data_IF_988507011571
#
_entry.id   IF_988507011571
#
_cell.length_a   1.000
_cell.length_b   1.000
_cell.length_c   1.000
_cell.angle_alpha   90.00
_cell.angle_beta   90.00
_cell.angle_gamma   90.00
#
_symmetry.space_group_name_H-M   'P 1'
#
loop_
_entity.id
_entity.type
_entity.pdbx_description
1 polymer ?
#
# COMPACT_ATOMS: atom_id res chain seq x y z
N UNK A 1 -29.07 -7.94 -12.77
CA UNK A 1 -28.66 -6.84 -13.19
C UNK A 1 -28.63 -5.86 -12.35
N UNK A 2 -28.03 -4.90 -11.64
CA UNK A 2 -28.11 -3.77 -11.13
C UNK A 2 -29.00 -2.80 -12.11
N UNK A 3 -29.39 -1.71 -12.46
CA UNK A 3 -29.55 -0.45 -12.90
C UNK A 3 -28.34 0.78 -12.63
N UNK A 4 -27.90 0.66 -14.01
CA UNK A 4 -26.54 1.54 -13.92
C UNK A 4 -26.52 3.18 -15.10
N UNK A 5 -28.00 3.20 -14.81
CA UNK A 5 -28.39 4.34 -15.58
C UNK A 5 -27.46 5.53 -15.39
N UNK A 6 -27.41 6.69 -15.58
CA UNK A 6 -26.92 8.06 -14.94
C UNK A 6 -27.73 8.46 -13.95
N UNK A 7 -29.03 8.30 -13.72
CA UNK A 7 -30.27 8.69 -12.67
C UNK A 7 -29.60 7.47 -11.48
N UNK A 8 -28.95 6.31 -11.55
CA UNK A 8 -28.73 5.57 -10.67
C UNK A 8 -27.41 5.73 -9.78
N UNK A 9 -26.53 6.72 -10.66
CA UNK A 9 -25.39 7.21 -10.39
C UNK A 9 -25.83 8.57 -9.64
N UNK A 10 -26.39 9.31 -9.93
CA UNK A 10 -27.27 11.00 -9.39
C UNK A 10 -27.63 10.60 -8.23
N UNK A 11 -28.44 9.28 -7.91
CA UNK A 11 -29.13 9.06 -6.91
C UNK A 11 -28.21 8.63 -5.61
N UNK A 12 -27.11 7.69 -6.36
CA UNK A 12 -25.83 7.14 -5.01
C UNK A 12 -25.25 8.26 -4.84
N UNK A 13 -25.07 9.53 -5.42
CA UNK A 13 -24.16 10.89 -4.75
C UNK A 13 -24.88 10.95 -3.64
N UNK A 14 -26.36 11.02 -3.60
CA UNK A 14 -27.63 11.39 -2.25
C UNK A 14 -27.39 10.88 -1.43
N UNK A 15 -27.90 9.01 -1.87
CA UNK A 15 -27.02 8.46 -1.08
C UNK A 15 -26.05 8.04 0.08
N UNK A 16 -24.98 8.50 -0.60
CA UNK A 16 -23.45 8.56 -0.16
C UNK A 16 -22.59 9.64 -0.34
N UNK A 17 -23.11 11.03 0.59
CA UNK A 17 -22.53 12.25 0.23
C UNK A 17 -20.68 12.24 0.31
N UNK A 18 -20.81 11.04 1.32
CA UNK A 18 -19.21 11.49 1.77
C UNK A 18 -18.43 10.52 0.72
N UNK A 19 -19.16 9.98 -0.25
CA UNK A 19 -18.46 9.09 -1.55
C UNK A 19 -17.69 10.17 -2.51
N UNK A 20 -18.96 11.44 -2.59
CA UNK A 20 -18.80 12.26 -3.39
C UNK A 20 -17.56 13.25 -3.04
N UNK A 21 -17.49 13.18 -1.99
CA UNK A 21 -16.78 14.42 -1.07
C UNK A 21 -15.14 13.22 -1.01
N UNK A 22 -15.41 12.23 -0.61
CA UNK A 22 -13.94 11.89 -0.80
C UNK A 22 -13.69 11.68 -2.52
N UNK A 23 -14.59 11.90 -3.59
CA UNK A 23 -13.77 11.73 -5.12
C UNK A 23 -13.32 13.02 -5.53
N UNK A 24 -14.18 14.25 -5.27
CA UNK A 24 -13.51 15.48 -5.04
C UNK A 24 -12.39 16.08 -4.59
N UNK A 25 -12.38 15.57 -3.23
CA UNK A 25 -10.52 15.66 -2.74
C UNK A 25 -9.66 14.71 -3.59
N UNK A 26 -9.67 13.61 -3.74
CA UNK A 26 -8.70 12.80 -4.87
C UNK A 26 -8.41 13.30 -5.70
N UNK A 27 -9.21 13.95 -6.53
CA UNK A 27 -9.08 14.48 -7.67
C UNK A 27 -8.28 15.68 -7.27
N UNK A 28 -8.61 16.58 -6.42
CA UNK A 28 -8.11 18.00 -6.46
C UNK A 28 -6.49 17.27 -5.81
N UNK A 29 -5.95 16.46 -5.33
CA UNK A 29 -4.81 16.06 -5.05
C UNK A 29 -3.97 15.41 -5.60
N UNK A 30 -4.44 14.97 -7.42
CA UNK A 30 -3.43 14.71 -8.38
C UNK A 30 -2.63 15.09 -8.59
N UNK A 31 -2.26 16.46 -8.46
CA UNK A 31 -1.09 17.26 -8.91
C UNK A 31 0.45 16.79 -7.87
N UNK A 32 -0.41 17.24 -6.37
CA UNK A 32 0.30 16.62 -5.35
C UNK A 32 1.28 15.77 -5.20
N UNK A 33 0.35 14.47 -5.36
CA UNK A 33 0.29 12.86 -5.22
C UNK A 33 1.19 12.91 -6.57
N UNK A 34 1.60 13.42 -8.13
CA UNK A 34 2.13 13.19 -8.90
C UNK A 34 3.71 13.78 -8.48
N UNK A 35 3.42 15.12 -7.68
CA UNK A 35 4.90 15.36 -7.91
C UNK A 35 5.51 14.54 -6.26
N UNK A 36 4.62 14.48 -5.55
CA UNK A 36 5.12 13.25 -4.37
C UNK A 36 5.78 12.04 -4.52
N UNK A 37 5.31 11.43 -5.55
CA UNK A 37 5.93 9.73 -6.66
C UNK A 37 7.42 10.59 -7.28
N UNK A 38 6.65 11.51 -8.37
CA UNK A 38 8.35 11.78 -8.97
C UNK A 38 9.33 11.94 -8.50
N UNK A 39 9.33 12.82 -7.11
CA UNK A 39 10.33 13.69 -6.28
C UNK A 39 11.23 11.85 -5.84
N UNK A 40 10.13 10.90 -5.70
CA UNK A 40 10.22 9.49 -5.04
C UNK A 40 10.91 8.61 -5.93
N UNK A 41 11.15 9.15 -7.08
CA UNK A 41 11.43 8.42 -8.46
C UNK A 41 10.41 7.22 -8.64
N UNK A 42 9.40 7.58 -8.17
CA UNK A 42 8.34 6.36 -9.07
C UNK A 42 7.25 6.99 -9.92
N UNK A 43 7.16 6.43 -11.26
CA UNK A 43 6.59 6.39 -12.36
C UNK A 43 5.00 6.77 -11.96
N UNK A 44 4.70 7.67 -12.42
CA UNK A 44 3.36 7.55 -12.63
C UNK A 44 2.53 6.19 -13.65
N UNK A 45 1.25 5.55 -12.90
CA UNK A 45 0.95 4.77 -13.80
C UNK A 45 -0.85 5.26 -14.12
N UNK A 46 -1.55 4.56 -15.08
CA UNK A 46 -2.73 4.69 -15.70
C UNK A 46 -3.53 4.04 -14.30
N UNK A 47 -4.93 5.04 -14.47
CA UNK A 47 -5.97 4.22 -13.28
C UNK A 47 -5.62 4.27 -11.58
N UNK A 48 -4.26 5.13 -11.17
CA UNK A 48 -4.72 4.85 -9.74
C UNK A 48 -5.56 5.82 -9.12
N UNK A 49 -6.50 5.25 -8.21
CA UNK A 49 -7.00 5.94 -7.22
C UNK A 49 -6.57 6.16 -6.01
N UNK A 50 -5.93 6.92 -5.52
CA UNK A 50 -5.57 7.82 -4.37
C UNK A 50 -6.44 8.29 -3.28
N UNK A 51 -7.19 8.04 -2.47
CA UNK A 51 -7.96 8.77 -1.54
C UNK A 51 -6.81 9.20 -0.15
N UNK A 52 -6.20 9.92 -0.30
CA UNK A 52 -5.20 10.81 0.72
C UNK A 52 -3.94 10.65 -0.29
N UNK A 53 -3.00 10.86 0.53
CA UNK A 53 -1.81 10.62 -0.15
C UNK A 53 -0.59 9.80 0.91
N UNK A 54 -0.18 8.03 0.44
CA UNK A 54 0.96 7.65 1.04
C UNK A 54 1.85 8.29 1.44
N UNK A 55 2.35 7.81 2.68
CA UNK A 55 3.72 7.64 3.06
C UNK A 55 4.95 7.07 2.45
N UNK A 56 5.93 8.04 1.70
CA UNK A 56 6.82 6.88 1.13
C UNK A 56 8.00 7.43 1.93
N UNK A 57 8.81 6.21 2.60
CA UNK A 57 10.10 6.50 3.36
C UNK A 57 10.72 5.55 2.17
N UNK A 58 11.10 6.23 1.49
CA UNK A 58 12.38 5.37 0.51
C UNK A 58 13.49 5.47 0.48
N UNK A 59 14.54 4.43 0.78
CA UNK A 59 16.09 4.75 0.40
C UNK A 59 16.22 5.45 -1.00
N UNK A 60 17.52 6.03 -1.23
CA UNK A 60 17.47 6.78 -2.38
C UNK A 60 18.13 5.32 -3.66
N UNK A 61 18.72 4.21 -3.06
CA UNK A 61 19.14 3.58 -3.91
C UNK A 61 18.48 2.20 -4.17
N UNK A 62 17.14 2.41 -3.61
CA UNK A 62 16.19 1.06 -3.80
C UNK A 62 14.87 1.46 -4.46
N UNK A 63 14.04 0.15 -4.97
CA UNK A 63 13.54 0.40 -5.86
C UNK A 63 12.02 0.26 -5.30
N UNK A 64 10.79 1.13 -5.84
CA UNK A 64 9.66 0.47 -5.56
C UNK A 64 8.87 1.01 -6.90
N UNK A 65 8.08 -0.61 -7.35
CA UNK A 65 7.45 -0.66 -8.40
C UNK A 65 6.49 -0.56 -8.46
N UNK A 66 5.38 0.13 -9.38
CA UNK A 66 3.66 -0.54 -8.60
C UNK A 66 2.71 -0.22 -10.75
N UNK A 67 2.27 -0.85 -10.30
CA UNK A 67 1.03 -0.94 -11.37
C UNK A 67 0.24 -0.09 -12.10
N UNK A 68 -0.42 -0.26 -12.64
CA UNK A 68 -1.98 0.10 -13.32
C UNK A 68 -2.76 -0.06 -12.39
N UNK A 69 -3.87 0.78 -12.80
CA UNK A 69 -5.20 0.77 -11.58
C UNK A 69 -5.06 0.14 -9.95
N UNK A 70 -3.92 1.07 -9.37
CA UNK A 70 -3.72 0.87 -8.21
C UNK A 70 -4.71 1.69 -7.26
N UNK A 71 -5.42 1.09 -6.05
CA UNK A 71 -5.87 1.87 -5.47
C UNK A 71 -5.64 1.99 -3.94
N UNK A 72 -5.49 2.78 -3.20
CA UNK A 72 -4.59 3.36 -1.68
C UNK A 72 -5.70 4.00 -1.17
N UNK A 73 -6.07 4.12 -0.20
CA UNK A 73 -6.82 4.81 1.02
C UNK A 73 -6.10 4.92 2.15
N UNK A 74 -5.66 6.31 2.39
CA UNK A 74 -4.68 6.73 3.22
C UNK A 74 -5.78 7.91 4.61
N UNK A 75 -7.12 7.86 4.20
CA UNK A 75 -7.39 9.02 4.89
C UNK A 75 -8.40 8.47 5.75
N UNK A 76 -8.75 8.32 7.17
CA UNK A 76 -9.84 8.06 8.06
C UNK A 76 -11.12 8.07 6.93
N UNK A 77 -11.40 8.99 6.61
CA UNK A 77 -12.54 9.48 5.63
C UNK A 77 -13.08 8.35 4.65
N UNK A 78 -11.91 7.48 4.13
CA UNK A 78 -11.77 7.68 2.76
C UNK A 78 -12.19 5.70 2.61
N UNK A 79 -12.44 5.15 3.92
CA UNK A 79 -13.06 3.60 4.33
C UNK A 79 -14.09 3.96 5.28
N UNK A 80 -14.80 2.62 5.78
CA UNK A 80 -15.68 2.75 7.12
C UNK A 80 -15.33 1.83 7.66
N UNK A 81 -14.45 1.46 7.79
CA UNK A 81 -13.49 0.61 8.99
C UNK A 81 -12.28 1.71 9.52
N UNK A 82 -12.25 2.88 8.70
CA UNK A 82 -11.46 3.72 9.30
C UNK A 82 -9.88 3.38 9.12
N UNK A 83 -8.82 3.87 8.23
CA UNK A 83 -7.54 3.50 8.25
C UNK A 83 -7.08 3.70 9.78
N UNK A 84 -6.04 3.22 10.44
CA UNK A 84 -5.37 3.90 11.44
C UNK A 84 -4.27 4.75 11.30
N UNK A 85 -4.00 4.82 9.96
CA UNK A 85 -2.90 5.19 9.41
C UNK A 85 -2.99 5.25 8.22
N UNK A 86 -2.13 6.16 7.17
CA UNK A 86 -1.71 6.06 5.96
C UNK A 86 -1.33 4.88 5.82
N UNK A 87 -1.32 4.70 4.13
CA UNK A 87 -0.60 3.68 3.71
C UNK A 87 0.55 3.93 3.50
N UNK A 88 1.52 2.87 4.14
CA UNK A 88 3.27 3.43 4.20
C UNK A 88 3.61 2.35 3.24
N UNK A 89 4.55 3.02 2.18
CA UNK A 89 5.15 2.21 1.49
C UNK A 89 6.77 2.28 2.38
N UNK A 90 7.78 1.60 2.23
CA UNK A 90 8.73 1.54 2.76
C UNK A 90 9.78 0.84 1.96
N UNK A 91 11.33 1.28 1.94
CA UNK A 91 12.29 0.31 1.57
C UNK A 91 13.37 0.89 2.58
N UNK A 92 13.72 0.19 3.38
CA UNK A 92 14.96 0.58 4.74
C UNK A 92 16.41 0.90 3.93
N UNK A 93 17.33 -0.44 2.86
CA UNK A 93 18.37 -0.64 2.55
C UNK A 93 18.48 0.11 0.95
N UNK A 94 19.53 -0.01 0.82
CA UNK A 94 19.91 -0.54 -1.21
C UNK A 94 19.96 -1.23 -1.34
N UNK A 95 19.35 -1.49 -2.47
CA UNK A 95 18.99 -2.47 -2.89
C UNK A 95 17.43 -3.03 -2.81
N UNK A 96 17.22 -2.31 -1.82
CA UNK A 96 15.65 -3.13 -1.39
C UNK A 96 14.52 -2.99 -2.65
N UNK A 97 13.58 -3.51 -2.33
CA UNK A 97 12.72 -3.85 -3.50
C UNK A 97 11.01 -3.76 -2.95
N UNK A 98 10.28 -3.48 -3.56
CA UNK A 98 8.84 -3.56 -3.12
C UNK A 98 8.33 -3.39 -5.14
N UNK A 99 7.58 -4.63 -5.06
CA UNK A 99 7.05 -4.57 -6.49
C UNK A 99 6.07 -4.92 -6.61
N UNK A 100 4.60 -4.39 -6.95
CA UNK A 100 3.10 -4.23 -6.85
C UNK A 100 2.58 -4.71 -8.20
N UNK A 101 2.16 -5.71 -8.68
CA UNK A 101 1.51 -5.45 -9.71
C UNK A 101 -0.02 -5.03 -10.39
N UNK A 102 -0.53 -4.97 -11.38
CA UNK A 102 -1.72 -4.57 -11.66
C UNK A 102 -3.08 -4.82 -10.76
N UNK A 103 -3.89 -3.92 -10.27
CA UNK A 103 -5.07 -3.90 -9.88
C UNK A 103 -4.79 -4.65 -8.32
N UNK A 104 -4.34 -3.61 -7.82
CA UNK A 104 -3.76 -3.69 -6.63
C UNK A 104 -4.95 -2.58 -5.53
N UNK A 105 -4.69 -3.06 -4.69
CA UNK A 105 -6.02 -2.41 -3.28
C UNK A 105 -5.33 -2.33 -1.85
N UNK A 106 -5.44 -0.88 -1.15
CA UNK A 106 -5.19 -1.46 0.07
C UNK A 106 -5.65 0.16 1.21
N UNK A 107 -6.16 -0.61 2.30
CA UNK A 107 -6.61 0.70 3.13
C UNK A 107 -5.96 0.53 4.15
N UNK A 108 -5.28 1.89 4.03
CA UNK A 108 -4.44 1.78 5.35
C UNK A 108 -3.10 1.06 5.38
N UNK A 109 -2.48 0.82 6.62
CA UNK A 109 -1.33 -0.44 6.56
C UNK A 109 0.06 0.01 6.00
N UNK A 110 0.84 -0.85 6.24
CA UNK A 110 2.37 -0.86 6.01
C UNK A 110 2.87 -1.55 4.90
N UNK A 111 3.68 -1.55 4.15
CA UNK A 111 4.43 -2.55 3.40
C UNK A 111 6.21 -1.97 3.54
N UNK A 112 7.08 -3.01 4.03
CA UNK A 112 8.25 -2.65 4.57
C UNK A 112 9.46 -3.76 4.09
N UNK A 113 9.85 -3.25 3.19
CA UNK A 113 10.80 -4.22 2.73
C UNK A 113 12.44 -3.57 2.97
N UNK A 114 13.03 -4.37 3.68
CA UNK A 114 14.86 -4.57 3.87
C UNK A 114 15.40 -5.57 2.48
N UNK A 115 14.99 -6.41 1.91
CA UNK A 115 15.26 -7.09 1.06
C UNK A 115 14.13 -6.97 -0.51
N UNK A 116 13.36 -7.62 0.05
CA UNK A 116 12.05 -7.99 -1.36
C UNK A 116 10.50 -8.27 -0.71
N UNK A 117 9.99 -7.44 -0.94
CA UNK A 117 8.44 -7.70 -1.38
C UNK A 117 7.75 -7.68 -2.93
N UNK A 118 6.96 -8.46 -3.14
CA UNK A 118 6.73 -9.29 -4.45
C UNK A 118 4.91 -9.10 -3.98
N UNK A 119 4.25 -8.43 -4.66
CA UNK A 119 2.28 -9.04 -4.50
C UNK A 119 2.63 -8.59 -6.12
N UNK A 120 1.16 -9.53 -6.37
CA UNK A 120 1.17 -9.93 -7.96
C UNK A 120 0.20 -9.17 -8.27
N UNK A 121 -0.87 -10.02 -9.65
CA UNK A 121 -1.91 -8.44 -9.71
C UNK A 121 -3.67 -9.01 -9.05
N UNK A 122 -4.32 -8.49 -8.93
CA UNK A 122 -5.68 -8.25 -8.53
C UNK A 122 -5.75 -8.55 -7.19
N UNK A 123 -4.71 -8.16 -6.43
CA UNK A 123 -4.37 -8.88 -4.75
C UNK A 123 -5.20 -7.76 -3.96
N UNK A 124 -5.92 -7.95 -2.88
CA UNK A 124 -6.72 -7.01 -2.05
C UNK A 124 -6.09 -7.41 -0.53
N UNK A 125 -6.13 -5.82 -0.41
CA UNK A 125 -5.51 -5.78 0.88
C UNK A 125 -6.51 -5.36 2.15
N UNK A 126 -6.82 -5.81 3.02
CA UNK A 126 -7.60 -5.40 3.97
C UNK A 126 -7.29 -3.88 4.58
N UNK A 127 -7.92 -3.47 5.29
CA UNK A 127 -7.70 -2.31 6.26
C UNK A 127 -6.48 -3.02 7.52
N UNK A 128 -5.29 -1.44 7.33
CA UNK A 128 -4.42 -1.37 8.52
C UNK A 128 -3.20 -3.04 8.55
N UNK A 129 -3.28 -3.67 7.46
CA UNK A 129 -2.53 -5.10 7.23
C UNK A 129 -0.74 -4.25 7.27
N UNK A 130 -0.06 -5.18 8.17
CA UNK A 130 1.38 -4.69 7.92
C UNK A 130 1.93 -6.01 7.17
N UNK A 131 2.87 -5.57 6.19
CA UNK A 131 3.74 -6.50 5.05
C UNK A 131 4.87 -6.26 5.63
N UNK A 132 6.03 -7.05 6.39
CA UNK A 132 7.33 -7.08 6.07
C UNK A 132 8.50 -8.03 6.18
N UNK A 133 9.56 -8.05 5.53
CA UNK A 133 10.34 -8.96 5.21
C UNK A 133 11.27 -9.04 5.81
N UNK A 134 11.90 -8.58 7.02
CA UNK A 134 12.44 -7.65 8.01
C UNK A 134 12.34 -8.30 9.45
N UNK A 135 12.87 -9.09 10.83
CA UNK A 135 12.86 -8.67 11.98
C UNK A 135 12.85 -7.45 12.72
N UNK A 136 13.51 -6.18 12.04
CA UNK A 136 14.61 -5.12 12.37
C UNK A 136 15.51 -5.18 13.01
N UNK A 137 15.26 -6.17 13.93
CA UNK A 137 16.36 -6.23 15.46
C UNK A 137 16.77 -7.85 14.99
N UNK A 138 17.97 -8.04 15.89
CA UNK A 138 18.25 -9.31 16.49
C UNK A 138 17.06 -10.13 16.95
N UNK A 139 16.90 -11.15 16.91
CA UNK A 139 15.85 -12.13 18.14
C UNK A 139 16.91 -12.24 19.49
N UNK A 140 17.91 -12.57 18.93
CA UNK A 140 19.16 -12.98 20.42
C UNK A 140 19.77 -11.86 20.91
N UNK A 141 19.46 -11.32 22.07
CA UNK A 141 19.42 -10.18 22.96
C UNK A 141 20.72 -9.75 22.94
N UNK A 142 22.08 -10.49 23.01
CA UNK A 142 23.02 -9.94 22.90
C UNK A 142 23.65 -9.55 21.46
N UNK A 143 23.05 -10.18 20.32
CA UNK A 143 23.39 -9.67 19.20
C UNK A 143 22.38 -8.57 18.83
N UNK A 144 21.12 -7.94 19.62
CA UNK A 144 20.19 -7.12 19.49
C UNK A 144 21.55 -5.72 19.94
N UNK A 145 22.36 -5.94 21.09
CA UNK A 145 22.81 -4.60 21.94
C UNK A 145 24.21 -4.60 20.82
N UNK A 146 24.71 -5.67 20.29
CA UNK A 146 26.30 -5.40 19.69
C UNK A 146 25.86 -5.00 18.18
N UNK A 147 25.01 -5.66 17.69
CA UNK A 147 25.11 -6.05 15.94
C UNK A 147 23.41 -5.98 15.57
N UNK A 148 22.93 -4.16 16.18
CA UNK A 148 21.67 -4.00 16.34
C UNK A 148 20.72 -4.07 14.89
N UNK A 149 21.66 -3.94 13.92
CA UNK A 149 21.44 -3.54 12.04
C UNK A 149 21.32 -5.40 11.76
N UNK A 150 22.02 -6.45 12.37
CA UNK A 150 22.02 -7.59 11.41
C UNK A 150 20.65 -8.42 11.92
N UNK A 151 19.76 -7.76 11.64
CA UNK A 151 18.17 -8.53 11.68
C UNK A 151 18.22 -9.58 10.32
N UNK A 152 17.58 -10.41 10.68
CA UNK A 152 17.45 -11.46 9.75
C UNK A 152 16.30 -10.98 8.89
N UNK A 153 16.47 -10.93 7.74
CA UNK A 153 15.83 -11.11 6.10
C UNK A 153 15.32 -12.30 5.59
N UNK A 154 13.77 -12.23 4.72
CA UNK A 154 13.20 -13.25 3.92
C UNK A 154 12.23 -12.29 3.16
N UNK A 155 12.65 -12.67 1.76
CA UNK A 155 11.79 -12.07 0.86
C UNK A 155 10.14 -12.41 1.23
N UNK A 156 8.78 -11.42 0.87
CA UNK A 156 7.42 -11.82 1.38
C UNK A 156 7.33 -11.80 -0.45
N UNK A 157 6.11 -12.95 -0.60
CA UNK A 157 5.24 -13.43 -2.26
C UNK A 157 3.89 -13.17 -1.48
N UNK A 158 3.29 -12.72 -2.47
CA UNK A 158 1.54 -12.68 -2.63
C UNK A 158 1.48 -12.83 -3.89
N UNK A 159 0.59 -13.85 -3.97
CA UNK A 159 1.07 -14.42 -5.83
C UNK A 159 -0.42 -13.86 -5.96
N UNK A 160 -0.84 -14.05 -7.15
CA UNK A 160 -2.28 -12.95 -8.36
C UNK A 160 -3.64 -13.71 -7.06
N UNK A 161 -4.43 -12.51 -7.16
CA UNK A 161 -5.41 -13.04 -6.99
C UNK A 161 -5.93 -13.28 -5.27
N UNK A 162 -4.96 -12.94 -4.60
CA UNK A 162 -5.11 -12.80 -3.63
C UNK A 162 -5.71 -12.27 -2.35
N UNK A 163 -6.53 -12.35 -1.57
CA UNK A 163 -7.24 -11.50 -0.33
C UNK A 163 -6.55 -11.51 0.45
N UNK A 164 -6.32 -10.85 1.51
CA UNK A 164 -5.92 -10.60 2.34
C UNK A 164 -6.80 -9.75 3.55
N UNK A 165 -7.51 -10.07 4.94
CA UNK A 165 -8.66 -9.84 5.45
C UNK A 165 -7.97 -8.55 6.22
N UNK A 166 -8.47 -7.77 7.31
CA UNK A 166 -7.57 -6.75 8.07
C UNK A 166 -7.12 -7.33 9.24
N UNK A 167 -6.40 -6.37 9.51
CA UNK A 167 -5.19 -6.91 10.67
C UNK A 167 -4.47 -7.85 10.49
N UNK A 168 -4.08 -7.99 9.99
CA UNK A 168 -3.35 -9.07 9.13
C UNK A 168 -2.28 -8.54 9.41
N UNK A 169 -1.05 -9.52 9.82
CA UNK A 169 0.34 -9.53 10.24
C UNK A 169 1.25 -10.23 9.09
N UNK A 170 1.97 -9.97 8.44
CA UNK A 170 2.74 -11.07 7.16
C UNK A 170 3.88 -11.11 7.19
N UNK A 171 4.80 -11.47 7.99
CA UNK A 171 6.52 -11.61 8.48
C UNK A 171 7.02 -12.02 7.17
N UNK A 172 8.49 -12.34 7.53
CA UNK A 172 9.90 -12.48 6.06
C UNK A 172 9.70 -13.64 6.35
N UNK A 173 9.85 -13.90 4.64
CA UNK A 173 10.05 -15.51 4.27
C UNK A 173 8.57 -16.18 3.86
N UNK A 174 7.20 -15.28 3.85
CA UNK A 174 6.14 -15.61 3.68
C UNK A 174 5.48 -15.85 2.69
N UNK A 175 5.28 -16.56 1.61
CA UNK A 175 4.61 -16.84 0.98
C UNK A 175 2.85 -16.97 0.88
N UNK A 176 1.92 -16.51 0.06
CA UNK A 176 0.76 -16.79 0.13
C UNK A 176 0.44 -16.78 -1.94
N UNK A 177 -0.69 -17.57 -1.81
CA UNK A 177 -1.20 -18.17 -3.04
C UNK A 177 -2.50 -18.30 -3.12
#
# INVERSE_FOLDING_TARGET
MGDYSPSFYVRALFDTPWKAHNSIIRHLMIPVARLKFALAGIPWRRGWLLYGLPVLLKHRQSTITLGDRLSLRSTLRSNPLAPNHPVVLCTWRAGARIIIGDDFGMTGGSIVAEQEIVIGNRVTIGANCTIMDTDFHPLDPQARYERPYDAATAPVRIEDDVFVGMNCLILKGVTIG
#
